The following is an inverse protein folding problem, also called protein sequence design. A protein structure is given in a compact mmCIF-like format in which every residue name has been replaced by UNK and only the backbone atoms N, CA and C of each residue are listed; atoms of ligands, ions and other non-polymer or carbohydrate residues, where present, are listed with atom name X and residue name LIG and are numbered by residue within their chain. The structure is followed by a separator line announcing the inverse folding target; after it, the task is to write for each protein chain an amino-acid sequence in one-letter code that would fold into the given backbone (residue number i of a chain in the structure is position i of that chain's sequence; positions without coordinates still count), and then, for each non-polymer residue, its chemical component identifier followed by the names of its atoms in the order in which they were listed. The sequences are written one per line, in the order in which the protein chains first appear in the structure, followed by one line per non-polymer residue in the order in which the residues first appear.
data_IF_630726995151
#
_entry.id   IF_630726995151
#
_cell.length_a   1.000
_cell.length_b   1.000
_cell.length_c   1.000
_cell.angle_alpha   90.00
_cell.angle_beta   90.00
_cell.angle_gamma   90.00
#
_symmetry.space_group_name_H-M   'P 1'
#
loop_
_entity.id
_entity.type
_entity.pdbx_description
1 polymer ?
#
# COMPACT_ATOMS: atom_id res chain seq x y z
N UNK A 1 -20.49 6.12 9.88
CA UNK A 1 -19.58 4.85 10.79
C UNK A 1 -17.86 5.47 10.29
N UNK A 2 -17.36 5.99 11.55
CA UNK A 2 -15.87 5.69 11.16
C UNK A 2 -15.02 4.82 11.93
N UNK A 3 -14.36 3.99 11.02
CA UNK A 3 -13.18 3.15 11.43
C UNK A 3 -11.63 3.81 12.01
N UNK A 4 -11.74 3.97 13.21
CA UNK A 4 -10.41 4.62 14.17
C UNK A 4 -9.25 3.76 13.55
N UNK A 5 -9.44 2.53 13.24
CA UNK A 5 -8.37 1.32 13.45
C UNK A 5 -8.58 0.57 12.07
N UNK A 6 -7.63 0.18 11.60
CA UNK A 6 -7.70 -0.50 9.44
C UNK A 6 -8.76 -1.46 9.79
N UNK A 7 -10.05 -2.11 9.41
CA UNK A 7 -10.69 -3.33 9.52
C UNK A 7 -10.30 -4.53 9.30
N UNK A 8 -10.15 -5.71 10.07
CA UNK A 8 -9.25 -6.60 9.79
C UNK A 8 -9.92 -7.18 8.36
N UNK A 9 -10.43 -7.15 7.60
CA UNK A 9 -10.88 -7.32 6.15
C UNK A 9 -11.96 -6.69 5.57
N UNK A 10 -12.11 -6.79 4.33
CA UNK A 10 -13.07 -6.35 3.18
C UNK A 10 -14.68 -6.88 4.08
N UNK A 11 -14.59 -7.95 4.49
CA UNK A 11 -16.18 -8.11 4.71
C UNK A 11 -16.88 -7.40 6.22
N UNK A 12 -15.55 -7.19 7.28
CA UNK A 12 -16.06 -6.81 8.52
C UNK A 12 -16.20 -5.22 8.29
N UNK A 13 -15.17 -4.41 7.01
CA UNK A 13 -15.48 -3.09 6.97
C UNK A 13 -17.38 -3.15 6.27
N UNK A 14 -17.45 -4.12 5.42
CA UNK A 14 -18.27 -3.94 4.76
C UNK A 14 -19.64 -3.95 4.93
N UNK A 15 -19.96 -5.29 6.63
CA UNK A 15 -20.58 -5.21 7.33
C UNK A 15 -20.85 -4.29 8.63
N UNK A 16 -19.66 -3.97 8.70
CA UNK A 16 -20.13 -2.45 9.85
C UNK A 16 -20.31 -1.17 9.22
N UNK A 17 -20.14 -0.74 7.76
CA UNK A 17 -20.07 0.18 7.05
C UNK A 17 -22.00 0.34 6.58
N UNK A 18 -22.03 -1.14 6.62
CA UNK A 18 -23.65 -1.26 5.95
C UNK A 18 -25.29 -1.23 7.22
N UNK A 19 -24.10 -0.58 8.23
CA UNK A 19 -25.37 -0.36 9.45
C UNK A 19 -25.45 1.11 9.30
N UNK A 20 -24.64 1.77 8.30
CA UNK A 20 -24.92 3.20 8.26
C UNK A 20 -26.36 3.51 7.45
N UNK A 21 -26.85 4.65 7.64
CA UNK A 21 -28.15 4.72 6.45
C UNK A 21 -29.03 3.89 6.88
N UNK A 22 -29.64 2.99 7.43
CA UNK A 22 -30.42 2.06 7.69
C UNK A 22 -31.90 2.88 8.19
N UNK A 23 -32.17 4.10 8.02
CA UNK A 23 -33.27 5.22 8.31
C UNK A 23 -33.42 5.14 7.03
N UNK A 24 -32.64 5.18 5.78
CA UNK A 24 -32.97 5.70 4.30
C UNK A 24 -32.45 7.13 4.41
N UNK A 25 -31.44 7.28 5.68
CA UNK A 25 -30.64 8.72 5.44
C UNK A 25 -29.21 8.48 4.67
N UNK A 26 -28.87 9.64 4.21
CA UNK A 26 -27.26 9.84 3.19
C UNK A 26 -26.36 9.51 4.62
N UNK A 27 -25.88 8.12 4.52
CA UNK A 27 -24.82 8.07 5.62
C UNK A 27 -22.97 8.38 4.99
N UNK A 28 -22.13 8.79 5.82
CA UNK A 28 -20.67 8.80 5.45
C UNK A 28 -19.59 7.37 5.87
N UNK A 29 -19.42 6.74 5.42
CA UNK A 29 -18.52 5.73 6.01
C UNK A 29 -17.23 6.28 5.71
N UNK A 30 -16.16 6.28 7.13
CA UNK A 30 -14.96 6.58 7.17
C UNK A 30 -13.99 5.81 7.65
N UNK A 31 -12.73 5.54 6.86
CA UNK A 31 -11.33 4.76 7.35
C UNK A 31 -10.61 5.63 7.80
N UNK A 32 -10.16 5.97 8.92
CA UNK A 32 -8.60 6.39 8.89
C UNK A 32 -7.65 5.31 9.17
N UNK A 33 -6.69 5.84 7.67
CA UNK A 33 -5.83 4.39 7.65
C UNK A 33 -4.33 5.25 8.03
N UNK A 34 -3.78 4.30 8.82
CA UNK A 34 -2.12 4.83 9.05
C UNK A 34 -1.05 3.02 8.85
N UNK A 35 -0.49 3.77 8.32
CA UNK A 35 0.24 2.08 8.12
C UNK A 35 1.49 1.85 9.72
N UNK A 36 0.98 2.09 10.68
CA UNK A 36 1.27 2.07 11.94
C UNK A 36 -0.05 0.71 12.21
N UNK A 37 -1.30 0.54 11.71
CA UNK A 37 -2.54 0.21 12.25
C UNK A 37 -1.73 -1.67 11.27
N UNK A 38 -1.31 -1.32 9.93
CA UNK A 38 -0.80 -2.72 9.18
C UNK A 38 0.30 -3.29 9.81
N UNK A 39 1.09 -2.79 10.69
CA UNK A 39 2.25 -3.50 11.06
C UNK A 39 1.67 -4.55 12.65
N UNK A 40 0.61 -3.64 13.17
CA UNK A 40 0.11 -4.32 14.42
C UNK A 40 -0.16 -5.35 14.07
N UNK A 41 -1.49 -5.12 12.62
CA UNK A 41 -1.94 -6.39 12.31
C UNK A 41 -0.75 -7.44 11.77
N UNK A 42 -0.12 -7.02 11.24
CA UNK A 42 0.88 -8.29 10.50
C UNK A 42 1.43 -8.60 11.63
N UNK A 43 1.69 -8.35 13.22
CA UNK A 43 2.49 -8.89 13.89
C UNK A 43 1.48 -9.68 14.84
N UNK A 44 -0.07 -9.06 14.80
CA UNK A 44 -0.93 -10.58 15.14
C UNK A 44 -1.07 -11.50 14.52
N UNK A 45 -0.97 -11.49 12.66
CA UNK A 45 -1.21 -12.35 12.01
C UNK A 45 -0.22 -13.54 12.17
N UNK A 46 1.43 -13.11 12.32
CA UNK A 46 2.46 -14.04 12.80
C UNK A 46 2.38 -14.83 14.36
N UNK A 47 1.66 -14.71 15.04
CA UNK A 47 1.63 -14.99 16.21
C UNK A 47 0.21 -16.24 16.10
N UNK A 48 -0.21 -16.04 14.97
CA UNK A 48 -0.95 -17.96 15.02
C UNK A 48 -0.86 -18.87 14.43
N UNK A 49 -1.04 -19.55 15.33
CA UNK A 49 0.14 -20.95 15.10
C UNK A 49 -0.08 -22.00 13.88
N UNK A 50 -1.35 -21.54 13.13
CA UNK A 50 -1.45 -22.15 11.70
C UNK A 50 -0.76 -21.74 10.68
N UNK A 51 -0.12 -22.18 9.90
CA UNK A 51 0.99 -21.10 8.94
C UNK A 51 -0.33 -20.85 8.07
N UNK A 52 -1.64 -21.99 7.46
CA UNK A 52 -2.56 -21.74 6.52
C UNK A 52 -3.70 -20.59 6.91
N UNK A 53 -3.74 -20.32 8.69
CA UNK A 53 -4.46 -19.65 9.03
C UNK A 53 -3.64 -18.09 8.65
N UNK A 54 -2.48 -17.87 9.01
CA UNK A 54 -1.48 -16.89 8.72
C UNK A 54 -1.71 -16.13 6.89
N UNK A 55 -1.55 -17.21 6.16
CA UNK A 55 -1.54 -17.21 5.09
C UNK A 55 -2.91 -16.25 4.13
N UNK A 56 -4.08 -16.89 5.01
CA UNK A 56 -5.64 -16.35 5.31
C UNK A 56 -6.01 -14.75 5.35
N UNK A 57 -4.99 -14.59 6.46
CA UNK A 57 -5.18 -13.48 7.13
C UNK A 57 -4.23 -12.62 6.41
N UNK A 58 -3.42 -12.86 5.84
CA UNK A 58 -2.61 -12.36 4.92
C UNK A 58 -2.83 -11.54 3.68
N UNK A 59 -3.40 -12.37 3.28
CA UNK A 59 -4.59 -11.72 1.75
C UNK A 59 -5.36 -10.98 2.10
N UNK A 60 -5.85 -11.66 3.38
CA UNK A 60 -6.95 -10.61 3.68
C UNK A 60 -7.10 -8.94 4.04
N UNK A 61 -5.52 -9.13 4.76
CA UNK A 61 -4.83 -7.71 5.16
C UNK A 61 -4.46 -7.23 3.52
N UNK A 62 -3.65 -7.43 3.13
CA UNK A 62 -3.88 -6.89 1.74
C UNK A 62 -4.62 -6.54 1.07
N UNK A 63 -6.29 -7.20 0.96
CA UNK A 63 -7.15 -6.70 0.29
C UNK A 63 -7.70 -5.59 0.74
N UNK A 64 -7.65 -5.21 1.83
CA UNK A 64 -8.46 -3.99 2.61
C UNK A 64 -7.08 -2.95 2.62
N UNK A 65 -5.85 -2.98 2.22
CA UNK A 65 -5.08 -2.02 2.31
C UNK A 65 -4.92 -1.81 0.85
N UNK A 66 -5.75 -2.50 -0.06
CA UNK A 66 -5.58 -2.32 -1.42
C UNK A 66 -6.94 -1.79 -1.73
N UNK A 67 -7.91 -1.68 -0.79
CA UNK A 67 -9.10 -0.81 -0.73
C UNK A 67 -8.98 0.54 -0.51
N UNK A 68 -8.37 0.56 0.59
CA UNK A 68 -7.67 1.56 1.02
C UNK A 68 -6.95 2.57 0.04
N UNK A 69 -5.51 2.38 -0.24
CA UNK A 69 -4.97 3.20 -1.08
C UNK A 69 -5.14 3.08 -2.66
N UNK A 70 -5.92 1.99 -2.93
CA UNK A 70 -6.71 2.43 -4.43
C UNK A 70 -7.38 3.63 -5.01
N UNK A 71 -7.36 4.31 -6.34
CA UNK A 71 -7.73 4.81 -6.91
C UNK A 71 -8.84 5.14 -7.79
N UNK A 72 -9.33 3.67 -7.66
CA UNK A 72 -10.59 2.74 -8.18
C UNK A 72 -11.78 3.00 -7.69
N UNK A 73 -12.89 2.92 -7.91
CA UNK A 73 -14.12 3.52 -7.54
C UNK A 73 -14.90 2.60 -5.66
N UNK A 74 -14.38 2.89 -5.43
CA UNK A 74 -14.98 2.06 -3.94
C UNK A 74 -15.88 0.92 -4.16
N UNK A 75 -16.95 1.21 -4.43
CA UNK A 75 -17.94 0.29 -4.83
C UNK A 75 -17.43 -1.01 -5.70
N UNK A 76 -16.73 -0.39 -6.70
CA UNK A 76 -16.09 -1.33 -7.68
C UNK A 76 -15.26 -2.19 -7.34
N UNK A 77 -14.56 -1.88 -6.15
CA UNK A 77 -13.96 -2.87 -5.13
C UNK A 77 -14.50 -4.04 -4.27
N UNK A 78 -15.04 -2.93 -3.89
CA UNK A 78 -16.55 -3.95 -2.91
C UNK A 78 -17.31 -4.86 -4.00
N UNK A 79 -18.08 -4.49 -4.91
CA UNK A 79 -19.21 -5.44 -5.28
C UNK A 79 -18.00 -6.87 -5.87
N UNK A 80 -17.34 -6.10 -6.39
CA UNK A 80 -15.90 -7.18 -7.04
C UNK A 80 -15.47 -8.12 -5.95
N UNK A 81 -14.79 -7.39 -5.20
CA UNK A 81 -14.95 -9.18 -4.00
C UNK A 81 -15.84 -9.93 -3.86
N UNK A 82 -17.22 -9.61 -3.60
CA UNK A 82 -18.00 -10.53 -3.67
C UNK A 82 -18.84 -10.80 -4.83
N UNK A 83 -18.04 -11.01 -5.98
CA UNK A 83 -17.96 -11.47 -7.23
C UNK A 83 -19.33 -11.00 -8.15
N UNK A 84 -19.62 -9.80 -7.98
CA UNK A 84 -20.86 -9.08 -8.28
C UNK A 84 -19.74 -7.61 -9.41
N UNK A 85 -20.10 -7.69 -10.58
CA UNK A 85 -19.87 -6.73 -11.49
C UNK A 85 -20.11 -5.12 -11.35
N UNK A 86 -19.63 -4.80 -11.41
CA UNK A 86 -20.13 -3.03 -11.36
C UNK A 86 -19.47 -2.16 -12.41
N UNK A 87 -19.68 -1.34 -13.04
CA UNK A 87 -19.16 -0.38 -14.01
C UNK A 87 -19.24 0.91 -12.82
N UNK A 88 -17.94 1.40 -13.22
CA UNK A 88 -17.67 2.74 -12.66
C UNK A 88 -17.51 4.04 -13.75
N UNK A 89 -18.04 5.39 -13.40
CA UNK A 89 -18.22 5.56 -11.53
C UNK A 89 -19.52 5.43 -11.00
N UNK A 90 -19.51 5.40 -9.83
CA UNK A 90 -20.54 5.53 -9.04
C UNK A 90 -21.10 6.56 -8.42
N UNK A 91 -20.80 7.87 -8.47
CA UNK A 91 -20.82 9.06 -8.41
C UNK A 91 -21.02 9.48 -6.61
N UNK A 92 -20.46 8.77 -5.65
CA UNK A 92 -20.77 8.74 -4.52
C UNK A 92 -19.34 8.40 -3.12
N UNK A 93 -18.66 7.67 -4.09
CA UNK A 93 -17.65 7.69 -2.74
C UNK A 93 -16.34 8.74 -3.62
N UNK A 94 -15.68 8.94 -2.53
CA UNK A 94 -14.37 9.84 -2.75
C UNK A 94 -13.77 9.46 -3.87
N UNK A 95 -13.31 8.66 -4.46
CA UNK A 95 -12.17 8.34 -5.67
C UNK A 95 -13.25 8.45 -7.04
N UNK A 96 -14.56 8.54 -7.24
CA UNK A 96 -15.55 9.03 -7.97
C UNK A 96 -15.51 10.19 -7.99
N UNK A 97 -16.04 11.01 -6.51
CA UNK A 97 -15.93 12.41 -6.64
C UNK A 97 -15.11 13.56 -6.82
N UNK A 98 -13.92 12.76 -6.48
CA UNK A 98 -12.65 13.52 -6.12
C UNK A 98 -11.39 13.04 -7.26
N UNK A 99 -11.77 12.41 -8.16
CA UNK A 99 -10.52 12.16 -8.97
C UNK A 99 -9.02 12.29 -8.97
N UNK A 100 -8.56 11.66 -8.12
CA UNK A 100 -7.09 11.89 -8.84
C UNK A 100 -6.37 11.95 -9.69
N UNK A 101 -5.41 12.91 -10.11
CA UNK A 101 -5.26 13.09 -11.85
C UNK A 101 -4.10 11.79 -11.61
N UNK A 102 -4.04 10.94 -12.03
CA UNK A 102 -3.44 9.90 -12.66
C UNK A 102 -2.16 10.17 -12.80
N UNK A 103 -0.93 10.44 -12.34
CA UNK A 103 0.41 10.59 -12.36
C UNK A 103 1.30 9.35 -12.86
N UNK A 104 2.03 9.45 -14.02
CA UNK A 104 2.53 8.17 -14.96
C UNK A 104 3.86 8.20 -13.74
N UNK A 105 3.93 7.35 -13.09
CA UNK A 105 5.07 7.08 -12.19
C UNK A 105 5.93 5.75 -12.87
N UNK A 106 5.83 5.37 -13.85
CA UNK A 106 6.53 4.34 -15.11
C UNK A 106 8.20 4.87 -14.42
N UNK A 107 8.66 5.89 -14.42
CA UNK A 107 10.28 6.29 -14.53
C UNK A 107 10.51 6.01 -13.23
N UNK A 108 9.60 6.89 -12.16
CA UNK A 108 10.09 6.46 -11.11
C UNK A 108 10.22 4.95 -10.31
N UNK A 109 9.03 4.14 -11.16
CA UNK A 109 9.11 2.84 -10.34
C UNK A 109 10.20 2.18 -11.07
N UNK A 110 10.91 2.18 -12.79
CA UNK A 110 12.15 1.75 -12.99
C UNK A 110 13.21 2.34 -12.48
N UNK A 111 13.47 3.49 -12.06
CA UNK A 111 14.28 4.03 -10.90
C UNK A 111 14.83 2.66 -9.52
N UNK A 112 13.58 2.61 -8.99
CA UNK A 112 13.35 2.41 -8.04
C UNK A 112 13.99 0.49 -7.64
N UNK A 113 13.25 -0.18 -9.36
CA UNK A 113 13.55 -1.61 -8.90
C UNK A 113 15.19 -1.51 -9.54
N UNK A 114 15.91 -0.71 -10.20
CA UNK A 114 17.21 -0.58 -10.87
C UNK A 114 17.97 -0.24 -9.67
N UNK A 115 17.21 0.26 -8.56
CA UNK A 115 18.25 0.40 -7.14
C UNK A 115 18.22 -0.61 -6.86
N UNK A 116 17.25 -1.24 -6.39
CA UNK A 116 17.11 -2.51 -5.72
C UNK A 116 17.95 -3.50 -6.21
N UNK A 117 17.71 -3.11 -7.44
CA UNK A 117 18.37 -5.12 -8.73
C UNK A 117 20.01 -4.66 -8.36
N UNK A 118 20.30 -3.68 -8.35
CA UNK A 118 21.64 -3.16 -8.26
C UNK A 118 22.52 -2.76 -6.66
N UNK A 119 21.34 -3.13 -5.82
CA UNK A 119 21.71 -3.21 -4.64
C UNK A 119 21.67 -4.60 -4.22
N UNK A 120 21.87 -5.81 -5.16
CA UNK A 120 21.71 -6.88 -4.92
C UNK A 120 20.21 -7.47 -4.08
N UNK A 121 19.36 -7.00 -3.87
CA UNK A 121 17.81 -7.29 -3.49
C UNK A 121 18.05 -7.79 -1.54
N UNK A 122 18.77 -7.40 -1.46
CA UNK A 122 19.17 -7.77 0.30
C UNK A 122 19.53 -6.33 1.11
N UNK A 123 18.42 -5.15 0.52
CA UNK A 123 18.40 -3.98 1.52
C UNK A 123 16.90 -3.56 1.47
N UNK A 124 16.42 -3.29 2.99
CA UNK A 124 15.36 -2.63 2.97
C UNK A 124 14.95 -1.36 2.64
N UNK A 125 13.65 -0.62 2.11
CA UNK A 125 13.22 0.01 1.50
C UNK A 125 13.95 1.53 1.88
N UNK A 126 14.30 2.05 3.16
CA UNK A 126 15.02 3.09 3.60
C UNK A 126 16.52 3.13 2.87
N UNK A 127 16.90 2.24 2.60
CA UNK A 127 18.60 2.16 2.41
C UNK A 127 18.19 1.96 0.62
N UNK A 128 17.29 1.88 -0.02
CA UNK A 128 17.28 1.96 -0.90
C UNK A 128 16.74 3.50 -1.48
N UNK A 129 15.74 4.00 -1.03
CA UNK A 129 15.79 5.26 -1.16
C UNK A 129 16.70 6.23 -0.52
N UNK A 130 17.28 6.18 0.58
CA UNK A 130 18.95 6.42 0.73
C UNK A 130 19.72 6.72 -0.81
N UNK A 131 19.74 5.36 -1.32
CA UNK A 131 20.64 5.86 -2.31
C UNK A 131 20.07 6.20 -3.62
N UNK A 132 19.09 6.20 -4.03
CA UNK A 132 18.41 6.95 -4.68
C UNK A 132 18.36 8.02 -4.49
N UNK A 133 18.21 9.13 -3.42
CA UNK A 133 18.35 10.28 -3.06
C UNK A 133 19.70 10.77 -2.69
N UNK A 134 20.43 10.03 -3.29
CA UNK A 134 21.69 10.82 -2.84
C UNK A 134 22.76 10.36 -1.88
N UNK A 135 21.90 9.89 -0.96
CA UNK A 135 22.84 9.99 0.99
C UNK A 135 24.25 9.72 0.83
N UNK A 136 24.34 10.57 2.03
CA UNK A 136 26.22 10.34 1.89
C UNK A 136 26.20 10.10 3.49
N UNK A 137 25.58 8.92 3.99
CA UNK A 137 25.01 8.34 5.11
C UNK A 137 26.26 7.19 5.37
N UNK A 138 26.97 6.54 6.42
CA UNK A 138 27.92 6.25 6.76
C UNK A 138 27.85 4.78 5.97
N UNK A 139 26.64 4.09 6.45
CA UNK A 139 26.72 2.63 5.80
C UNK A 139 26.36 2.20 4.07
N UNK A 140 26.38 3.64 3.62
CA UNK A 140 25.87 4.22 1.99
C UNK A 140 27.70 3.95 1.50
N UNK A 141 28.26 4.78 2.14
CA UNK A 141 29.87 4.98 1.73
C UNK A 141 30.37 3.21 1.71
N UNK A 142 30.18 2.75 3.52
CA UNK A 142 31.00 1.35 3.72
C UNK A 142 31.01 0.40 2.72
N UNK A 143 29.28 0.26 2.16
CA UNK A 143 28.77 -0.66 1.25
C UNK A 143 29.34 0.06 -0.49
N UNK A 144 29.86 0.68 -0.83
CA UNK A 144 30.28 1.73 -1.78
C UNK A 144 28.76 1.75 -3.02
N UNK A 145 27.77 2.15 -2.32
CA UNK A 145 25.98 2.05 -3.08
C UNK A 145 26.48 3.88 -3.15
N UNK A 146 27.49 4.50 -2.94
CA UNK A 146 27.35 5.63 -3.85
C UNK A 146 27.85 5.88 -4.78
N UNK A 147 28.57 4.59 -5.35
CA UNK A 147 29.34 4.62 -6.56
C UNK A 147 28.31 4.29 -7.51
N UNK A 148 27.22 3.28 -7.46
CA UNK A 148 25.90 3.13 -8.12
C UNK A 148 25.61 4.19 -8.98
N UNK A 149 25.26 3.85 -10.19
CA UNK A 149 24.43 4.57 -10.92
C UNK A 149 23.15 5.02 -11.17
N UNK A 150 22.79 4.51 -9.86
CA UNK A 150 21.55 5.04 -9.07
C UNK A 150 21.39 5.79 -8.01
N UNK A 151 22.72 5.62 -7.67
CA UNK A 151 23.05 6.97 -6.38
C UNK A 151 22.59 8.40 -6.95
N UNK A 152 21.90 8.47 -6.19
CA UNK A 152 21.02 10.26 -6.28
C UNK A 152 20.13 10.41 -7.69
N UNK A 153 20.10 9.69 -8.31
CA UNK A 153 18.94 9.66 -9.72
C UNK A 153 17.27 10.45 -9.43
N UNK A 154 17.04 9.93 -7.91
CA UNK A 154 15.49 9.78 -7.64
C UNK A 154 15.71 11.33 -6.48
N UNK A 155 16.56 12.11 -6.42
CA UNK A 155 16.81 13.44 -5.50
C UNK A 155 15.38 13.94 -5.68
N UNK A 156 14.97 14.28 -6.92
CA UNK A 156 13.63 14.82 -7.46
C UNK A 156 12.51 14.80 -6.79
N UNK A 157 12.42 13.59 -6.24
CA UNK A 157 11.57 12.87 -5.00
C UNK A 157 11.81 13.13 -3.61
N UNK A 158 10.67 13.67 -2.95
CA UNK A 158 10.38 12.83 -1.49
C UNK A 158 10.95 11.61 -0.72
N UNK A 159 11.38 11.44 0.42
CA UNK A 159 11.53 10.14 0.92
C UNK A 159 10.25 9.35 0.82
N UNK A 160 9.15 9.79 1.31
CA UNK A 160 7.54 10.31 1.74
C UNK A 160 7.08 9.32 0.18
N UNK A 161 7.40 9.94 -0.43
CA UNK A 161 6.56 9.55 -2.55
C UNK A 161 7.55 8.37 -2.81
N UNK A 162 8.84 8.41 -2.61
CA UNK A 162 9.73 6.89 -2.64
C UNK A 162 8.92 5.96 -2.15
N UNK A 163 8.77 5.64 -0.71
CA UNK A 163 7.79 5.07 0.62
C UNK A 163 6.23 4.50 -0.05
N UNK A 164 5.96 5.61 -0.97
CA UNK A 164 4.38 5.36 -1.38
C UNK A 164 4.56 4.33 -2.23
N UNK A 165 5.50 4.85 -3.29
CA UNK A 165 5.68 4.16 -4.69
C UNK A 165 6.34 2.55 -4.44
N UNK A 166 6.83 2.35 -3.70
CA UNK A 166 7.69 0.71 -2.78
C UNK A 166 6.55 0.54 -2.46
N UNK A 167 6.00 0.64 -1.28
CA UNK A 167 4.68 0.11 -1.02
C UNK A 167 3.49 -0.58 -2.46
N UNK A 168 3.27 0.13 -3.19
CA UNK A 168 2.44 0.15 -4.30
C UNK A 168 3.19 -1.17 -5.38
N UNK A 169 4.56 -0.74 -5.24
CA UNK A 169 4.91 -1.99 -6.20
C UNK A 169 5.29 -3.23 -5.25
N UNK A 170 5.23 -3.21 -3.90
CA UNK A 170 5.22 -4.41 -3.20
C UNK A 170 3.69 -5.18 -3.31
N UNK A 171 2.52 -4.24 -3.23
CA UNK A 171 1.30 -3.81 -3.13
C UNK A 171 0.62 -4.77 -4.62
N UNK A 172 1.16 -4.38 -5.77
CA UNK A 172 1.23 -5.13 -7.06
C UNK A 172 2.05 -5.97 -7.21
N UNK A 173 2.78 -6.59 -6.36
CA UNK A 173 3.90 -8.32 -6.61
C UNK A 173 4.92 -7.59 -7.34
N UNK A 174 5.37 -6.43 -7.61
CA UNK A 174 6.64 -6.43 -8.47
C UNK A 174 7.91 -6.27 -7.24
N UNK A 175 7.57 -6.45 -6.25
CA UNK A 175 8.22 -6.59 -5.25
C UNK A 175 8.09 -7.46 -4.25
N UNK A 176 8.83 -8.33 -3.54
CA UNK A 176 8.57 -9.04 -1.68
C UNK A 176 9.55 -8.28 -1.38
N UNK A 177 8.74 -8.64 -0.07
CA UNK A 177 9.47 -7.94 1.44
C UNK A 177 9.52 -9.16 2.31
N UNK A 178 10.98 -9.74 1.96
CA UNK A 178 11.94 -11.17 2.77
C UNK A 178 11.81 -10.20 4.37
N UNK A 179 11.64 -11.53 5.16
CA UNK A 179 12.20 -11.79 6.94
C UNK A 179 12.90 -12.13 6.61
N UNK A 180 13.89 -12.04 6.48
CA UNK A 180 15.43 -12.45 7.01
C UNK A 180 15.69 -12.51 9.02
#
# INVERSE_FOLDING_TARGET
VIHYDLPRNLESYYQEAGRAGRDGEAAKCTILFGWGDVHTVKFLINQKPDPHEQRIAQQQLNQIINYTESSVCRRKIQLGYFGEAFEAPCDNCDNCLNPSPLEDWTIEAQKFLSCVYRCQQRFGMNHIIDVLRGSQKKRILELNHNQLSTHGIGKDRTAEEWRMLCRSLIHQGYLEETTD
#
